data_IF_438742054615
#
_entry.id   IF_438742054615
#
_cell.length_a   1.000
_cell.length_b   1.000
_cell.length_c   1.000
_cell.angle_alpha   90.00
_cell.angle_beta   90.00
_cell.angle_gamma   90.00
#
_symmetry.space_group_name_H-M   'P 1'
#
loop_
_entity.id
_entity.type
_entity.pdbx_description
1 polymer ?
#
# COMPACT_ATOMS: atom_id res chain seq x y z
N UNK A 1 -1.92 10.61 17.70
CA UNK A 1 -2.80 9.67 16.34
C UNK A 1 -1.59 8.99 15.87
N UNK A 2 -1.97 8.04 15.36
CA UNK A 2 -0.85 6.86 14.87
C UNK A 2 -1.26 6.50 13.04
N UNK A 3 -0.31 6.72 12.14
CA UNK A 3 -0.63 6.27 10.84
C UNK A 3 0.19 5.60 10.47
N UNK A 4 0.13 5.04 9.29
CA UNK A 4 0.30 4.01 8.65
C UNK A 4 0.03 3.83 7.02
N UNK A 5 1.03 3.63 6.03
CA UNK A 5 1.12 3.50 4.90
C UNK A 5 1.83 2.54 3.95
N UNK A 6 0.72 2.36 2.93
CA UNK A 6 1.40 1.01 2.32
C UNK A 6 2.37 1.33 1.12
N UNK A 7 2.74 2.89 1.17
CA UNK A 7 3.58 3.43 0.18
C UNK A 7 2.88 2.63 -1.47
N UNK A 8 3.51 3.12 -2.59
CA UNK A 8 3.24 2.50 -3.59
C UNK A 8 3.16 0.69 -3.56
N UNK A 9 2.11 0.59 -3.90
CA UNK A 9 2.10 -1.22 -4.27
C UNK A 9 0.82 -1.83 -5.30
N UNK A 10 0.89 -2.75 -5.64
CA UNK A 10 -0.39 -3.64 -6.19
C UNK A 10 -1.42 -3.52 -5.90
N UNK A 11 -2.73 -3.24 -6.19
CA UNK A 11 -3.90 -3.43 -5.72
C UNK A 11 -4.19 -4.82 -5.00
N UNK A 12 -3.41 -5.74 -5.83
CA UNK A 12 -3.76 -7.11 -5.27
C UNK A 12 -2.77 -7.51 -4.32
N UNK A 13 -2.01 -6.52 -3.80
CA UNK A 13 -1.15 -6.53 -2.49
C UNK A 13 -1.69 -5.76 -1.75
N UNK A 14 -2.52 -4.83 -1.57
CA UNK A 14 -3.09 -3.88 -0.43
C UNK A 14 -3.28 -4.13 0.51
N UNK A 15 -4.07 -5.39 0.98
CA UNK A 15 -4.56 -5.81 2.20
C UNK A 15 -3.80 -6.09 3.03
N UNK A 16 -2.61 -7.26 2.56
CA UNK A 16 -1.98 -8.13 3.20
C UNK A 16 -0.59 -7.07 3.92
N UNK A 17 -0.54 -5.66 2.85
CA UNK A 17 0.53 -4.94 3.36
C UNK A 17 -0.18 -3.77 4.55
N UNK A 18 -1.45 -3.63 4.41
CA UNK A 18 -1.90 -2.89 5.56
C UNK A 18 -1.73 -3.68 7.15
N UNK A 19 -2.40 -4.62 6.69
CA UNK A 19 -2.05 -5.70 7.62
C UNK A 19 -0.90 -5.58 8.53
N UNK A 20 0.35 -5.63 7.37
CA UNK A 20 1.76 -6.12 8.33
C UNK A 20 1.84 -4.61 9.00
N UNK A 21 1.32 -3.64 8.33
CA UNK A 21 1.85 -2.19 8.33
C UNK A 21 1.50 -2.13 9.98
N UNK A 22 0.03 -2.43 9.91
CA UNK A 22 -0.82 -1.96 11.48
C UNK A 22 -0.20 -2.74 12.43
N UNK A 23 0.31 -3.90 12.30
CA UNK A 23 0.63 -4.79 13.29
C UNK A 23 1.85 -4.59 13.57
N UNK A 24 3.00 -4.25 12.80
CA UNK A 24 4.15 -3.39 13.26
C UNK A 24 3.79 -2.10 13.86
N UNK A 25 3.26 -1.40 13.67
CA UNK A 25 3.44 -0.15 14.12
C UNK A 25 2.30 -0.28 15.73
N UNK A 26 1.97 -1.20 16.12
CA UNK A 26 1.40 -1.65 17.61
C UNK A 26 1.69 -2.79 18.23
N UNK A 27 3.12 -2.89 17.69
CA UNK A 27 3.68 -4.11 18.41
C UNK A 27 3.80 -3.25 20.24
N UNK A 28 4.46 -2.14 20.25
CA UNK A 28 4.39 -1.86 21.99
C UNK A 28 3.07 -1.62 22.06
N UNK A 29 2.19 -1.52 21.97
CA UNK A 29 1.16 -1.24 22.27
C UNK A 29 0.21 -3.11 22.38
N UNK A 30 0.92 -4.19 21.99
CA UNK A 30 0.14 -5.44 22.11
C UNK A 30 1.05 -5.76 23.34
N UNK A 31 2.06 -5.56 23.39
CA UNK A 31 3.06 -5.97 24.54
C UNK A 31 2.96 -5.24 26.29
N UNK A 32 2.30 -3.91 26.36
CA UNK A 32 1.42 -3.21 27.11
C UNK A 32 0.27 -3.51 27.43
N UNK A 33 -0.29 -4.52 26.50
CA UNK A 33 -1.59 -4.87 27.03
C UNK A 33 -3.01 -3.84 27.08
N UNK A 34 -2.17 -2.64 25.67
CA UNK A 34 -3.56 -1.75 25.71
C UNK A 34 -4.48 -2.15 24.55
N UNK A 35 -4.16 -2.92 23.48
CA UNK A 35 -4.91 -3.59 22.61
C UNK A 35 -4.75 -4.78 22.32
N UNK A 36 -5.66 -6.08 21.94
CA UNK A 36 -5.71 -7.02 22.14
C UNK A 36 -5.30 -7.17 19.99
N UNK A 37 -4.33 -7.93 19.54
CA UNK A 37 -3.94 -8.15 18.59
C UNK A 37 -5.29 -9.07 17.61
N UNK A 38 -6.27 -9.60 18.16
CA UNK A 38 -6.98 -10.60 17.91
C UNK A 38 -8.17 -9.35 17.36
N UNK A 39 -8.01 -8.31 17.85
CA UNK A 39 -9.47 -7.09 18.14
C UNK A 39 -8.92 -6.36 16.55
N UNK A 40 -7.02 -5.93 16.51
CA UNK A 40 -6.86 -5.00 15.45
C UNK A 40 -6.85 -6.03 14.44
N UNK A 41 -6.91 -7.45 14.07
CA UNK A 41 -7.08 -8.03 12.75
C UNK A 41 -8.51 -8.41 12.52
N UNK A 42 -9.97 -8.50 13.56
CA UNK A 42 -11.04 -8.29 13.25
C UNK A 42 -10.92 -6.88 12.29
N UNK A 43 -10.75 -5.85 13.12
CA UNK A 43 -11.13 -4.58 12.22
C UNK A 43 -10.40 -4.26 11.17
N UNK A 44 -9.33 -5.15 10.79
CA UNK A 44 -8.11 -5.22 9.65
C UNK A 44 -9.06 -5.83 8.60
N UNK A 45 -9.89 -6.85 8.86
CA UNK A 45 -10.48 -7.49 8.28
C UNK A 45 -11.99 -6.84 7.66
N UNK A 46 -12.17 -6.08 8.38
CA UNK A 46 -13.84 -5.18 8.17
C UNK A 46 -13.51 -3.96 7.03
N UNK A 47 -11.75 -3.50 7.79
CA UNK A 47 -11.58 -2.59 6.57
C UNK A 47 -11.47 -3.04 5.36
N UNK A 48 -10.34 -3.86 5.12
CA UNK A 48 -9.51 -4.75 4.16
C UNK A 48 -11.26 -4.93 2.99
N UNK A 49 -11.77 -5.45 3.43
CA UNK A 49 -12.91 -5.64 2.81
C UNK A 49 -14.26 -4.67 2.21
N UNK A 50 -13.81 -3.97 3.22
CA UNK A 50 -14.91 -2.68 2.60
C UNK A 50 -13.73 -1.99 1.68
N UNK A 51 -12.43 -1.63 1.86
CA UNK A 51 -11.57 -1.31 0.92
C UNK A 51 -11.20 -2.16 -0.85
N UNK A 52 -11.68 -3.09 -0.48
CA UNK A 52 -11.57 -4.36 -1.47
C UNK A 52 -12.89 -3.80 -2.22
N UNK A 53 -14.11 -4.44 -1.67
CA UNK A 53 -15.11 -3.70 -2.33
C UNK A 53 -15.46 -2.18 -3.07
N UNK A 54 -14.87 -1.22 -2.34
CA UNK A 54 -14.53 0.00 -3.21
C UNK A 54 -14.00 -0.01 -4.33
N UNK A 55 -12.38 -0.52 -4.38
CA UNK A 55 -11.44 -0.30 -5.03
C UNK A 55 -11.78 -1.43 -6.17
N UNK A 56 -11.97 -2.45 -6.09
CA UNK A 56 -11.93 -3.46 -7.26
C UNK A 56 -13.00 -3.68 -7.64
N UNK A 57 -14.36 -3.99 -6.77
CA UNK A 57 -15.93 -4.06 -7.12
C UNK A 57 -16.74 -2.91 -7.72
N UNK A 58 -16.01 -1.87 -7.18
CA UNK A 58 -16.68 -0.12 -6.88
C UNK A 58 -16.20 0.00 -8.33
N UNK A 59 -15.08 0.29 -8.06
CA UNK A 59 -13.99 1.17 -9.34
C UNK A 59 -13.42 0.70 -10.07
N UNK A 60 -13.56 -0.89 -10.10
CA UNK A 60 -12.69 -1.88 -11.27
C UNK A 60 -11.17 -1.86 -11.33
N UNK A 61 -10.86 -0.92 -10.35
CA UNK A 61 -9.17 -0.68 -10.39
C UNK A 61 -8.40 -2.55 -10.97
N UNK A 62 -7.97 -2.28 -12.11
CA UNK A 62 -6.74 -3.59 -11.95
C UNK A 62 -5.92 -4.28 -10.98
N UNK A 63 -5.87 -5.20 -11.24
CA UNK A 63 -4.66 -6.21 -10.18
C UNK A 63 -3.23 -5.20 -10.10
N UNK A 64 -2.62 -5.18 -11.36
CA UNK A 64 -1.37 -4.36 -11.68
C UNK A 64 -1.78 -2.98 -11.17
N UNK A 65 -2.52 -2.19 -10.79
CA UNK A 65 -2.50 -0.98 -10.76
C UNK A 65 -2.41 -0.76 -9.60
N UNK A 66 -1.15 0.23 -9.91
CA UNK A 66 -0.68 0.83 -8.24
C UNK A 66 -1.14 2.24 -7.59
N UNK A 67 -1.38 1.56 -6.08
CA UNK A 67 -2.02 2.78 -5.34
C UNK A 67 -1.56 2.85 -3.98
N UNK A 68 -1.79 4.02 -3.24
CA UNK A 68 -1.02 3.97 -2.17
C UNK A 68 -1.89 4.10 -0.99
N UNK A 69 -2.50 3.51 0.44
CA UNK A 69 -2.86 3.99 0.84
C UNK A 69 -2.40 4.24 2.03
N UNK A 70 -2.90 5.51 2.87
CA UNK A 70 -2.42 5.86 4.33
C UNK A 70 -3.61 5.77 5.30
N UNK A 71 -3.34 4.87 6.83
CA UNK A 71 -4.67 5.42 7.67
C UNK A 71 -4.28 6.12 8.65
N UNK A 72 -4.83 6.74 9.18
CA UNK A 72 -4.68 7.30 10.72
C UNK A 72 -5.92 7.00 11.23
N UNK A 73 -5.41 6.27 12.76
CA UNK A 73 -6.02 5.68 13.41
C UNK A 73 -5.43 6.11 15.15
N UNK A 74 -6.52 5.61 15.92
CA UNK A 74 -5.84 5.56 17.44
C UNK A 74 -6.35 4.39 18.41
N UNK A 75 -5.82 4.02 19.31
CA UNK A 75 -6.44 3.17 20.10
C UNK A 75 -7.29 3.49 21.17
N UNK A 76 -8.34 3.91 21.17
CA UNK A 76 -8.93 4.78 22.61
C UNK A 76 -10.00 3.29 23.19
N UNK A 77 -9.81 3.16 24.86
CA UNK A 77 -10.06 2.21 25.55
C UNK A 77 -10.11 1.19 24.99
N UNK A 78 -8.85 0.60 24.34
CA UNK A 78 -8.63 -0.91 24.33
C UNK A 78 -9.41 -1.40 22.65
N UNK A 79 -10.08 0.46 22.18
CA UNK A 79 -10.58 -0.02 20.82
C UNK A 79 -10.00 0.46 19.45
N UNK A 80 -9.51 -0.20 18.44
CA UNK A 80 -9.36 0.51 16.98
C UNK A 80 -10.32 1.15 16.90
N UNK A 81 -9.92 2.68 16.35
CA UNK A 81 -10.80 3.70 16.08
C UNK A 81 -9.87 4.12 14.81
N UNK A 82 -10.32 4.06 13.44
CA UNK A 82 -9.81 4.64 12.26
C UNK A 82 -10.45 6.36 12.14
N UNK A 83 -9.99 6.74 12.33
CA UNK A 83 -10.24 8.15 12.05
C UNK A 83 -9.90 8.84 10.53
N UNK A 84 -9.08 8.33 9.40
CA UNK A 84 -9.18 8.88 8.41
C UNK A 84 -8.27 8.08 7.42
N UNK A 85 -8.39 8.18 6.12
CA UNK A 85 -8.22 7.57 4.83
C UNK A 85 -8.29 8.51 3.70
N UNK A 86 -6.86 7.82 3.19
CA UNK A 86 -6.25 8.47 1.92
C UNK A 86 -5.94 7.71 0.90
N UNK A 87 -6.36 7.81 0.37
CA UNK A 87 -6.18 6.54 -1.26
C UNK A 87 -5.70 7.46 -2.09
N UNK A 88 -4.60 7.30 -2.96
CA UNK A 88 -3.81 7.77 -4.16
C UNK A 88 -3.41 7.25 -4.95
N UNK A 89 -3.90 7.05 -6.43
CA UNK A 89 -3.69 5.96 -7.79
C UNK A 89 -2.64 6.51 -8.35
N UNK A 90 -2.07 5.58 -9.04
CA UNK A 90 -0.51 6.20 -9.84
C UNK A 90 -1.06 5.39 -10.83
N UNK A 91 -0.49 6.49 -11.91
CA UNK A 91 -0.67 6.29 -13.57
C UNK A 91 0.80 6.31 -14.31
N UNK A 92 0.85 5.12 -14.89
CA UNK A 92 2.26 5.11 -15.66
C UNK A 92 2.23 6.30 -16.62
N UNK A 93 3.99 7.06 -16.57
CA UNK A 93 4.40 8.21 -17.31
C UNK A 93 4.70 7.34 -18.56
N UNK A 94 3.99 7.14 -19.74
CA UNK A 94 4.64 6.23 -20.66
C UNK A 94 5.56 7.27 -21.35
N UNK A 95 5.83 8.50 -21.59
CA UNK A 95 6.81 9.33 -21.92
C UNK A 95 7.71 9.27 -21.66
N UNK A 96 7.85 9.65 -20.02
CA UNK A 96 8.73 9.56 -19.14
C UNK A 96 9.44 8.45 -18.86
N UNK A 97 9.01 7.21 -19.08
CA UNK A 97 9.41 5.97 -18.76
C UNK A 97 10.08 5.57 -20.17
N UNK A 98 9.59 5.51 -21.17
CA UNK A 98 10.45 5.05 -22.82
C UNK A 98 11.80 6.30 -22.70
N UNK A 99 11.41 7.67 -21.74
CA UNK A 99 12.65 8.37 -22.53
C UNK A 99 13.71 8.01 -21.59
N UNK A 100 13.58 7.47 -20.17
CA UNK A 100 14.75 7.15 -19.12
C UNK A 100 15.16 5.40 -19.95
N UNK A 101 14.15 4.88 -20.26
CA UNK A 101 14.77 3.38 -20.65
C UNK A 101 15.69 3.76 -21.80
N UNK A 102 15.39 4.19 -22.74
CA UNK A 102 16.23 4.70 -23.98
C UNK A 102 17.52 4.92 -23.22
N UNK A 103 17.49 6.15 -22.28
CA UNK A 103 18.95 6.69 -22.25
C UNK A 103 19.23 5.82 -20.92
N UNK A 104 18.42 5.16 -20.52
CA UNK A 104 19.55 4.18 -20.17
C UNK A 104 20.11 2.91 -20.44
N UNK A 105 19.46 2.26 -21.56
CA UNK A 105 20.32 1.43 -22.66
C UNK A 105 21.03 2.06 -23.33
N UNK A 106 21.47 3.24 -23.85
CA UNK A 106 22.55 3.60 -24.30
C UNK A 106 23.65 3.81 -23.36
N UNK A 107 23.55 4.22 -21.75
CA UNK A 107 24.74 4.33 -21.00
C UNK A 107 25.42 3.10 -20.44
N UNK A 108 23.83 2.02 -20.40
CA UNK A 108 24.70 1.15 -19.43
C UNK A 108 24.69 -0.51 -20.49
N UNK A 109 24.39 -0.57 -21.48
CA UNK A 109 24.67 -1.74 -22.39
C UNK A 109 25.63 -1.24 -23.17
N UNK A 110 26.36 -2.80 -23.68
CA UNK A 110 27.10 -2.41 -24.54
C UNK A 110 27.10 -2.02 -25.53
N UNK A 111 27.60 -1.38 -26.66
CA UNK A 111 27.43 -0.80 -28.02
C UNK A 111 27.18 -2.44 -28.64
N UNK A 112 26.06 -2.77 -29.43
CA UNK A 112 25.78 -3.61 -29.80
C UNK A 112 27.33 -3.42 -31.09
N UNK A 113 28.08 -4.73 -31.12
CA UNK A 113 28.72 -4.40 -31.92
C UNK A 113 28.32 -4.57 -33.40
N UNK A 114 28.34 -3.15 -34.38
CA UNK A 114 28.19 -3.09 -34.99
C UNK A 114 29.00 -4.56 -36.09
N UNK A 115 28.57 -5.28 -36.33
CA UNK A 115 28.95 -6.19 -37.45
C UNK A 115 29.16 -5.36 -38.76
N UNK A 116 29.50 -4.65 -39.25
CA UNK A 116 29.71 -4.55 -40.00
C UNK A 116 30.31 -5.77 -40.84
#
# INVERSE_FOLDING_TARGET
MLFVKTGPIRTSGFALKLRRAINASLREYYKEGKIKAADVNKAMTEINKALYDLIVTDFGLPKESVLNIQLTFDIEGGIFVLKDIIIETYVKDEVLSKALTNKAKGKLLAPEKVTT
#
